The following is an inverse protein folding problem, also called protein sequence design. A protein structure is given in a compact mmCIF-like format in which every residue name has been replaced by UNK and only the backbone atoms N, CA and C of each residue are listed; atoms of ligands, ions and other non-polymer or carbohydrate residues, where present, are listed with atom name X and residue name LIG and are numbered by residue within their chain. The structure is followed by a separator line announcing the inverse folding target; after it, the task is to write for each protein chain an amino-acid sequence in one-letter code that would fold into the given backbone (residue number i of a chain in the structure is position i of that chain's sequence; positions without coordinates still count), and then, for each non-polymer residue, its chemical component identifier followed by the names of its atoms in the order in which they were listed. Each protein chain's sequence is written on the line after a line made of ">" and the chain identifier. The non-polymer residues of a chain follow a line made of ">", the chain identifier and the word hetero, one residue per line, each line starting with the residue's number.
data_IF_589843016032
#
_entry.id   IF_589843016032
#
_cell.length_a   1.000
_cell.length_b   1.000
_cell.length_c   1.000
_cell.angle_alpha   90.00
_cell.angle_beta   90.00
_cell.angle_gamma   90.00
#
_symmetry.space_group_name_H-M   'P 1'
#
loop_
_entity.id
_entity.type
_entity.pdbx_description
1 polymer ?
#
# COMPACT_ATOMS: atom_id res chain seq x y z
N UNK A 1 -6.81 -9.89 15.67
CA UNK A 1 -6.57 -8.70 14.95
C UNK A 1 -5.07 -8.51 14.53
N UNK A 2 -4.75 -7.66 13.90
CA UNK A 2 -3.42 -7.44 13.68
C UNK A 2 -2.50 -6.55 14.50
N UNK A 3 -1.82 -6.96 15.18
CA UNK A 3 -0.61 -6.25 16.36
C UNK A 3 0.27 -5.42 15.43
N UNK A 4 0.11 -3.84 16.05
CA UNK A 4 1.65 -3.59 15.26
C UNK A 4 2.30 -2.54 16.43
N UNK A 5 3.70 -2.57 16.07
CA UNK A 5 4.48 -1.68 17.20
C UNK A 5 4.72 -0.59 15.84
N UNK A 6 4.32 0.73 16.65
CA UNK A 6 4.54 2.56 15.93
C UNK A 6 5.80 2.50 16.84
N UNK A 7 6.13 3.44 15.90
CA UNK A 7 7.73 4.33 16.44
C UNK A 7 6.47 5.64 17.56
N UNK A 8 7.21 5.54 18.40
CA UNK A 8 6.57 6.65 19.62
C UNK A 8 6.63 7.94 19.15
N UNK A 9 8.11 8.46 19.02
CA UNK A 9 8.32 9.58 18.74
C UNK A 9 7.90 10.03 17.49
N UNK A 10 7.53 9.35 16.39
CA UNK A 10 7.05 9.66 15.33
C UNK A 10 5.67 9.78 15.02
N UNK A 11 5.08 9.16 15.51
CA UNK A 11 3.26 9.26 15.76
C UNK A 11 3.37 10.30 16.71
N UNK A 12 3.94 10.87 17.64
CA UNK A 12 3.36 11.85 18.55
C UNK A 12 3.86 13.51 17.21
N UNK A 13 4.75 13.47 16.72
CA UNK A 13 5.17 14.05 16.04
C UNK A 13 4.28 14.28 14.85
N UNK A 14 3.64 13.55 14.25
CA UNK A 14 2.43 13.43 13.75
C UNK A 14 1.15 13.84 13.89
N UNK A 15 0.99 13.40 14.86
CA UNK A 15 -0.31 13.96 15.95
C UNK A 15 -0.03 15.31 16.11
N UNK A 16 1.37 15.81 16.85
CA UNK A 16 1.42 17.30 16.78
C UNK A 16 1.13 17.79 18.43
N UNK A 17 1.24 16.96 18.91
CA UNK A 17 0.99 17.29 20.26
C UNK A 17 1.60 16.26 21.17
N UNK A 18 2.36 16.85 22.35
CA UNK A 18 2.66 15.54 23.22
C UNK A 18 1.14 15.39 24.13
N UNK A 19 1.75 14.03 24.03
CA UNK A 19 1.12 12.57 25.02
C UNK A 19 1.57 12.01 26.29
N UNK A 20 1.42 12.26 26.93
CA UNK A 20 2.12 11.30 28.08
C UNK A 20 1.13 9.96 28.21
N UNK A 21 2.12 8.65 28.70
CA UNK A 21 1.91 7.26 28.46
C UNK A 21 0.91 7.30 29.15
N UNK A 22 0.25 7.83 30.03
CA UNK A 22 -0.88 7.62 30.66
C UNK A 22 -2.41 8.38 29.91
N UNK A 23 -2.24 9.28 29.53
CA UNK A 23 -2.88 10.01 28.38
C UNK A 23 -3.14 9.04 27.26
N UNK A 24 -2.22 8.17 26.62
CA UNK A 24 -2.46 7.41 25.40
C UNK A 24 -2.82 6.15 26.07
N UNK A 25 -2.48 5.35 27.08
CA UNK A 25 -3.45 4.74 27.71
C UNK A 25 -4.82 4.94 28.32
N UNK A 26 -5.63 6.01 28.56
CA UNK A 26 -7.15 6.56 28.99
C UNK A 26 -7.52 6.31 27.08
N UNK A 27 -6.68 6.87 26.44
CA UNK A 27 -7.36 8.00 24.93
C UNK A 27 -7.79 6.45 24.19
N UNK A 28 -6.58 5.88 23.86
CA UNK A 28 -6.44 4.84 23.04
C UNK A 28 -7.62 3.95 23.09
N UNK A 29 -7.84 3.22 23.98
CA UNK A 29 -8.78 2.31 24.23
C UNK A 29 -10.35 3.47 24.05
N UNK A 30 -10.34 4.65 24.82
CA UNK A 30 -11.49 5.15 23.96
C UNK A 30 -12.29 5.68 22.39
N UNK A 31 -11.01 5.39 21.45
CA UNK A 31 -11.31 5.01 20.45
C UNK A 31 -11.82 3.85 19.85
N UNK A 32 -11.26 2.89 20.50
CA UNK A 32 -11.64 1.44 19.99
C UNK A 32 -10.35 0.71 19.47
N UNK A 33 -9.23 0.87 20.15
CA UNK A 33 -8.13 0.45 19.83
C UNK A 33 -7.51 -0.32 21.35
N UNK A 34 -7.03 -1.64 21.20
CA UNK A 34 -6.57 -2.49 21.99
C UNK A 34 -5.06 -2.14 22.19
N UNK A 35 -4.47 -1.29 23.01
CA UNK A 35 -3.18 -1.13 23.85
C UNK A 35 -2.93 -2.66 24.65
N UNK A 36 -1.77 -3.01 23.96
CA UNK A 36 -0.83 -4.46 24.41
C UNK A 36 -0.11 -3.81 25.05
N UNK A 37 0.82 -2.57 24.79
CA UNK A 37 1.72 -1.58 25.57
C UNK A 37 2.66 -0.42 25.55
N UNK A 38 3.22 0.58 26.17
CA UNK A 38 3.41 1.69 25.41
C UNK A 38 5.50 1.27 26.53
N UNK A 39 6.35 1.48 25.85
CA UNK A 39 7.96 1.40 25.92
C UNK A 39 8.03 2.61 25.76
N UNK A 40 9.65 3.37 25.78
CA UNK A 40 10.10 4.70 25.60
C UNK A 40 10.13 4.84 24.07
N UNK A 41 9.91 3.90 23.37
CA UNK A 41 10.11 4.17 21.33
C UNK A 41 9.07 3.78 20.95
N UNK A 42 8.23 2.81 21.67
CA UNK A 42 6.97 1.99 20.69
C UNK A 42 5.59 2.36 21.19
N UNK A 43 4.59 2.40 20.74
CA UNK A 43 3.32 1.80 21.14
C UNK A 43 2.84 0.78 20.60
N UNK A 44 2.55 -0.27 21.15
CA UNK A 44 1.85 -1.53 20.77
C UNK A 44 0.59 -1.87 20.76
N UNK A 45 -0.06 -2.23 19.94
CA UNK A 45 -1.58 -1.80 19.67
C UNK A 45 -2.17 -3.10 18.50
N UNK A 46 -2.84 -3.50 19.27
CA UNK A 46 -3.74 -4.34 18.24
C UNK A 46 -4.87 -3.36 17.48
N UNK A 47 -4.59 -3.38 15.62
CA UNK A 47 -6.01 -2.97 14.72
C UNK A 47 -7.13 -3.74 14.77
N UNK A 48 -8.67 -3.02 14.42
CA UNK A 48 -9.37 -3.43 14.21
C UNK A 48 -9.10 -3.79 12.90
N UNK A 49 -9.66 -5.55 11.85
CA UNK A 49 -9.56 -5.31 10.83
C UNK A 49 -10.46 -4.28 9.49
N UNK A 50 -11.40 -3.80 9.94
CA UNK A 50 -12.17 -2.85 9.55
C UNK A 50 -11.45 -1.20 9.21
N UNK A 51 -10.70 -1.12 9.97
CA UNK A 51 -9.12 0.01 10.03
C UNK A 51 -8.17 -0.11 9.02
N UNK A 52 -7.85 -0.34 8.09
CA UNK A 52 -6.63 -0.78 7.96
C UNK A 52 -5.81 0.21 7.44
N UNK A 53 -6.59 1.53 7.26
CA UNK A 53 -5.52 2.81 7.52
C UNK A 53 -5.23 3.15 8.61
N UNK A 54 -4.94 2.58 9.68
CA UNK A 54 -4.29 2.92 10.82
C UNK A 54 -3.10 1.73 11.06
N UNK A 55 -2.74 0.94 10.31
CA UNK A 55 -2.01 -0.17 10.17
C UNK A 55 -0.20 0.45 10.12
N UNK A 56 0.01 2.09 10.49
CA UNK A 56 1.47 2.75 10.17
C UNK A 56 1.22 4.22 10.63
N UNK A 57 2.42 4.21 11.16
CA UNK A 57 2.33 5.53 12.33
C UNK A 57 1.68 6.58 11.43
N UNK A 58 1.40 6.78 9.88
CA UNK A 58 0.74 7.86 9.46
C UNK A 58 -0.66 7.98 9.40
N UNK A 59 -1.40 6.49 9.21
CA UNK A 59 -2.63 6.60 9.51
C UNK A 59 -3.00 6.63 10.65
N UNK A 60 -2.47 5.72 11.43
CA UNK A 60 -2.52 5.59 13.29
C UNK A 60 -2.97 7.18 13.62
N UNK A 61 -1.60 8.05 13.60
CA UNK A 61 -1.17 9.64 13.82
C UNK A 61 -2.54 10.54 13.39
N UNK A 62 -3.29 10.09 12.20
CA UNK A 62 -4.10 10.56 11.59
C UNK A 62 -5.33 10.64 12.26
N UNK A 63 -5.68 9.14 12.34
CA UNK A 63 -6.69 9.34 13.52
C UNK A 63 -6.85 9.79 14.64
N UNK A 64 -5.96 9.30 14.99
CA UNK A 64 -6.04 9.77 16.84
C UNK A 64 -5.81 11.54 17.23
N UNK A 65 -5.46 12.15 16.04
CA UNK A 65 -5.30 13.61 15.73
C UNK A 65 -7.09 13.86 15.75
N UNK A 66 -7.43 13.26 15.02
CA UNK A 66 -8.81 13.48 14.41
C UNK A 66 -9.82 13.30 15.86
N UNK A 67 -9.38 12.39 16.34
CA UNK A 67 -10.16 11.91 17.74
C UNK A 67 -9.75 12.77 18.73
N UNK A 68 -8.64 13.26 18.55
CA UNK A 68 -8.10 14.32 20.18
C UNK A 68 -8.76 15.87 19.95
N UNK A 69 -9.10 15.76 18.72
CA UNK A 69 -9.02 17.43 18.23
C UNK A 69 -7.91 17.92 17.62
N UNK A 70 -7.13 17.17 17.57
CA UNK A 70 -5.56 18.32 16.97
C UNK A 70 -5.52 18.85 15.52
N UNK A 71 -6.29 17.64 14.43
CA UNK A 71 -6.49 17.74 13.23
C UNK A 71 -7.77 17.29 13.27
N UNK A 72 -8.75 18.06 12.68
CA UNK A 72 -10.29 17.70 12.66
C UNK A 72 -10.37 17.88 10.79
N UNK A 73 -11.50 17.26 10.26
CA UNK A 73 -11.70 18.04 8.96
C UNK A 73 -11.78 16.59 8.01
N UNK A 74 -11.90 16.77 6.48
CA UNK A 74 -11.50 15.86 6.03
C UNK A 74 -10.55 16.49 5.09
N UNK A 75 -9.24 15.64 5.72
CA UNK A 75 -7.95 15.88 5.05
C UNK A 75 -8.14 15.64 3.47
N UNK A 76 -7.61 16.87 2.73
CA UNK A 76 -7.65 16.83 1.07
C UNK A 76 -6.09 16.39 0.89
N UNK A 77 -6.31 15.49 -0.37
CA UNK A 77 -4.65 14.85 -0.89
C UNK A 77 -5.02 15.55 -2.49
N UNK A 78 -3.69 16.18 -3.22
CA UNK A 78 -3.95 16.76 -4.47
C UNK A 78 -2.88 15.73 -4.99
N UNK A 79 -3.77 15.30 -6.19
CA UNK A 79 -3.27 14.00 -7.13
C UNK A 79 -2.29 15.21 -8.59
N UNK A 80 -1.40 15.28 -8.38
CA UNK A 80 -0.76 15.94 -9.52
C UNK A 80 -0.81 15.35 -11.13
N UNK A 81 -1.15 15.98 -11.91
CA UNK A 81 -1.38 14.72 -13.19
C UNK A 81 0.03 14.75 -13.95
N UNK A 82 0.17 13.38 -14.46
CA UNK A 82 1.61 13.01 -14.97
C UNK A 82 1.57 12.59 -16.11
N UNK A 83 2.44 12.12 -16.90
CA UNK A 83 2.60 11.48 -17.91
C UNK A 83 3.34 9.76 -17.75
N UNK A 84 3.13 9.64 -16.76
CA UNK A 84 3.29 7.85 -16.40
C UNK A 84 2.30 6.89 -16.99
N UNK A 85 2.77 5.96 -17.75
CA UNK A 85 1.37 5.43 -18.54
C UNK A 85 1.80 3.91 -17.79
N UNK A 86 0.98 2.98 -17.79
CA UNK A 86 1.09 1.43 -17.59
C UNK A 86 0.02 1.02 -18.85
N UNK A 87 0.40 0.10 -19.52
CA UNK A 87 -0.47 -0.81 -20.73
C UNK A 87 -0.43 -2.18 -19.76
N UNK A 88 -1.60 -2.17 -19.90
CA UNK A 88 -1.95 -3.80 -19.70
C UNK A 88 -2.42 -5.18 -20.63
N UNK A 89 -1.26 -5.90 -20.37
CA UNK A 89 -1.14 -6.87 -21.52
C UNK A 89 -2.67 -7.76 -21.83
N UNK A 90 -3.31 -7.57 -23.23
CA UNK A 90 -4.71 -8.63 -23.02
C UNK A 90 -4.20 -10.57 -22.62
N UNK A 91 -3.25 -10.68 -22.62
CA UNK A 91 -2.77 -12.24 -21.91
C UNK A 91 -3.42 -11.87 -20.38
N UNK A 92 -3.48 -10.56 -19.92
CA UNK A 92 -3.48 -11.17 -18.16
C UNK A 92 -4.76 -10.62 -17.56
N UNK A 93 -5.73 -10.32 -18.76
CA UNK A 93 -7.19 -10.61 -18.81
C UNK A 93 -7.26 -11.43 -18.53
N UNK A 94 -7.40 -12.91 -18.94
CA UNK A 94 -7.51 -14.26 -18.99
C UNK A 94 -7.04 -15.03 -17.04
N UNK A 95 -6.78 -14.15 -16.62
CA UNK A 95 -5.93 -14.41 -15.54
C UNK A 95 -6.98 -13.78 -14.67
N UNK A 96 -7.22 -14.55 -13.20
CA UNK A 96 -7.74 -13.95 -12.19
C UNK A 96 -7.09 -12.55 -11.71
N UNK A 97 -5.74 -12.12 -11.51
CA UNK A 97 -5.08 -11.57 -11.00
C UNK A 97 -5.21 -10.20 -12.21
N UNK A 98 -6.01 -9.64 -12.48
CA UNK A 98 -6.23 -8.50 -13.38
C UNK A 98 -6.35 -7.31 -13.53
N UNK A 99 -6.31 -6.74 -12.17
CA UNK A 99 -6.60 -5.31 -11.40
C UNK A 99 -5.37 -4.92 -11.05
N UNK A 100 -4.91 -3.47 -11.06
CA UNK A 100 -3.58 -3.05 -10.96
C UNK A 100 -3.88 -1.62 -10.80
N UNK A 101 -3.28 -0.37 -9.63
CA UNK A 101 -3.59 0.42 -9.32
C UNK A 101 -2.22 0.92 -9.10
N UNK A 102 -1.39 1.82 -9.59
CA UNK A 102 -0.16 2.62 -9.29
C UNK A 102 -0.38 4.06 -8.84
N UNK A 103 0.29 4.43 -8.38
CA UNK A 103 0.98 5.59 -7.82
C UNK A 103 2.21 6.43 -7.86
N UNK A 104 2.88 7.18 -8.80
CA UNK A 104 3.69 7.98 -8.14
C UNK A 104 3.94 8.77 -6.82
N UNK A 105 5.28 8.48 -6.00
CA UNK A 105 5.30 9.94 -5.00
C UNK A 105 6.62 9.64 -5.20
N UNK A 106 6.90 11.46 -5.44
CA UNK A 106 7.74 11.73 -5.27
C UNK A 106 8.50 12.72 -4.04
N UNK A 107 10.11 12.89 -3.47
CA UNK A 107 10.39 13.77 -2.26
C UNK A 107 10.33 12.96 -1.53
N UNK A 108 10.40 11.80 -0.92
CA UNK A 108 10.29 11.15 0.14
C UNK A 108 11.77 11.18 0.52
N UNK A 109 11.83 11.12 1.73
CA UNK A 109 13.24 10.91 2.75
C UNK A 109 13.20 9.93 3.58
N UNK A 110 14.26 8.73 2.67
CA UNK A 110 13.64 7.56 3.38
C UNK A 110 15.05 7.39 4.47
N UNK A 111 14.56 6.96 6.03
CA UNK A 111 15.59 6.79 6.51
C UNK A 111 15.27 5.06 7.02
N UNK A 112 15.62 4.25 7.90
CA UNK A 112 15.12 2.81 8.27
C UNK A 112 14.44 2.87 9.16
N UNK A 113 13.95 3.76 9.74
CA UNK A 113 12.82 3.76 10.55
C UNK A 113 11.36 3.55 9.51
N UNK A 114 11.54 4.54 8.56
CA UNK A 114 10.52 5.22 7.47
C UNK A 114 10.73 3.70 6.53
N UNK A 115 11.83 2.92 6.69
CA UNK A 115 11.99 2.36 5.47
C UNK A 115 11.23 0.39 6.23
N UNK A 116 11.74 0.50 7.12
CA UNK A 116 10.86 -0.86 8.06
C UNK A 116 9.00 -0.56 8.54
N UNK A 117 9.02 0.66 8.39
CA UNK A 117 7.28 1.50 8.70
C UNK A 117 6.95 0.63 7.69
N UNK A 118 7.53 1.22 6.54
CA UNK A 118 6.71 0.83 5.17
C UNK A 118 6.17 -0.68 4.50
N UNK A 119 7.87 -1.28 5.04
CA UNK A 119 7.53 -2.75 5.05
C UNK A 119 6.49 -3.43 5.96
N UNK A 120 6.77 -2.92 7.18
CA UNK A 120 5.68 -3.62 8.70
C UNK A 120 4.18 -3.11 7.95
N UNK A 121 3.65 -1.91 7.51
CA UNK A 121 2.45 -1.40 6.62
C UNK A 121 2.12 -2.67 5.82
N UNK A 122 3.39 -3.10 4.37
CA UNK A 122 2.92 -3.54 3.09
C UNK A 122 2.71 -5.20 3.43
N UNK A 123 3.82 -5.88 4.48
CA UNK A 123 3.02 -7.03 5.16
C UNK A 123 1.96 -7.28 5.56
N UNK A 124 1.26 -6.48 6.72
CA UNK A 124 0.26 -6.22 7.21
C UNK A 124 -1.16 -5.96 6.46
N UNK A 125 -0.78 -5.07 5.60
CA UNK A 125 -1.67 -5.01 4.29
C UNK A 125 -1.61 -6.53 3.68
N UNK A 126 -0.69 -7.02 2.91
CA UNK A 126 -1.06 -8.18 2.42
C UNK A 126 -1.39 -9.62 2.86
N UNK A 127 -0.72 -9.47 4.41
CA UNK A 127 -1.36 -10.70 5.19
C UNK A 127 -2.78 -10.71 5.37
N UNK A 128 -3.75 -9.45 5.92
CA UNK A 128 -4.76 -9.16 6.44
C UNK A 128 -5.57 -8.90 4.90
N UNK A 129 -5.50 -7.95 4.53
CA UNK A 129 -6.86 -7.28 3.59
C UNK A 129 -6.01 -7.99 2.25
N UNK A 130 -5.09 -8.30 1.90
CA UNK A 130 -4.62 -9.26 0.68
C UNK A 130 -4.80 -10.89 0.39
N UNK A 131 -5.46 -10.93 1.78
CA UNK A 131 -5.36 -12.62 2.03
C UNK A 131 -4.21 -13.57 2.24
N UNK A 132 -2.94 -12.95 2.50
CA UNK A 132 -1.29 -13.71 2.45
C UNK A 132 -1.10 -13.44 0.88
N UNK A 133 -1.44 -12.12 -0.18
CA UNK A 133 -1.44 -11.65 -1.28
C UNK A 133 -1.90 -12.73 -2.37
N UNK A 134 -2.81 -13.22 -1.86
CA UNK A 134 -3.65 -14.01 -2.70
C UNK A 134 -5.28 -13.35 -3.38
N UNK A 135 -5.56 -11.87 -2.36
CA UNK A 135 -6.54 -10.91 -3.06
C UNK A 135 -5.80 -9.92 -3.82
N UNK A 136 -4.75 -9.51 -3.04
CA UNK A 136 -3.70 -8.70 -3.38
C UNK A 136 -2.32 -8.49 -3.03
N UNK A 137 -1.49 -8.36 -4.02
CA UNK A 137 0.01 -8.11 -3.93
C UNK A 137 0.46 -6.75 -4.38
N UNK A 138 1.41 -6.36 -3.33
CA UNK A 138 2.00 -5.06 -3.39
C UNK A 138 3.49 -5.12 -3.43
N UNK A 139 3.76 -3.74 -4.26
CA UNK A 139 5.45 -3.55 -4.31
C UNK A 139 5.78 -2.19 -4.54
N UNK A 140 6.88 -1.71 -3.95
CA UNK A 140 7.11 -0.43 -4.37
C UNK A 140 8.90 -0.69 -5.00
N UNK A 141 8.93 0.74 -5.51
CA UNK A 141 10.27 0.34 -6.67
C UNK A 141 10.61 1.99 -6.34
N UNK A 142 12.12 1.78 -6.72
CA UNK A 142 12.87 3.14 -7.09
C UNK A 142 12.43 3.45 -8.37
N UNK A 143 11.63 4.79 -8.54
CA UNK A 143 11.20 5.57 -9.60
C UNK A 143 12.33 5.79 -10.84
N UNK A 144 13.92 5.77 -9.89
CA UNK A 144 14.07 6.88 -10.62
C UNK A 144 15.58 5.60 -12.10
N UNK A 145 14.94 4.50 -11.08
CA UNK A 145 15.65 3.38 -11.83
C UNK A 145 15.12 2.31 -12.94
N UNK A 146 13.58 3.04 -13.24
CA UNK A 146 12.66 2.51 -13.89
C UNK A 146 12.55 3.18 -15.41
N UNK A 147 12.01 2.84 -16.69
CA UNK A 147 12.00 3.26 -17.71
C UNK A 147 10.59 3.31 -18.07
N UNK A 148 9.35 4.35 -18.21
CA UNK A 148 7.93 4.63 -18.79
C UNK A 148 8.06 4.22 -20.38
N UNK A 149 6.91 3.64 -20.68
CA UNK A 149 6.13 3.34 -20.24
C UNK A 149 6.11 1.68 -19.82
N UNK A 150 5.22 1.57 -18.51
CA UNK A 150 5.46 0.00 -18.05
C UNK A 150 4.55 -0.99 -18.90
N UNK A 151 4.57 -2.03 -18.98
CA UNK A 151 3.77 -3.05 -19.44
C UNK A 151 3.95 -4.36 -18.36
N UNK A 152 2.15 -4.58 -17.49
CA UNK A 152 1.52 -5.26 -17.00
C UNK A 152 1.27 -6.62 -17.94
N UNK A 153 2.16 -7.86 -17.76
CA UNK A 153 2.02 -8.88 -19.18
C UNK A 153 2.34 -10.50 -18.41
N UNK A 154 2.62 -11.27 -18.68
CA UNK A 154 2.77 -12.80 -18.29
C UNK A 154 4.33 -12.85 -19.47
N UNK A 155 4.86 -13.19 -17.71
CA UNK A 155 6.25 -13.78 -18.55
C UNK A 155 6.64 -15.31 -18.31
N UNK A 156 7.11 -15.67 -19.54
CA UNK A 156 7.59 -17.46 -19.79
C UNK A 156 8.64 -18.04 -18.77
N UNK A 157 8.14 -19.01 -18.39
CA UNK A 157 9.33 -19.79 -17.03
C UNK A 157 10.58 -19.55 -17.14
N UNK A 158 11.20 -19.37 -18.50
CA UNK A 158 12.79 -19.68 -19.18
C UNK A 158 13.26 -18.16 -19.28
N UNK A 159 12.19 -17.32 -19.34
CA UNK A 159 12.86 -16.09 -18.69
C UNK A 159 14.00 -15.70 -17.48
N UNK A 160 14.86 -14.69 -17.58
CA UNK A 160 15.54 -14.39 -16.42
C UNK A 160 15.64 -13.10 -15.81
N UNK A 161 15.50 -12.82 -14.44
CA UNK A 161 16.01 -11.76 -13.83
C UNK A 161 16.93 -11.74 -12.37
N UNK A 162 17.35 -10.87 -12.13
CA UNK A 162 17.82 -10.73 -10.43
C UNK A 162 16.68 -10.14 -9.64
N UNK A 163 16.34 -11.31 -8.78
CA UNK A 163 15.16 -10.91 -8.18
C UNK A 163 16.11 -10.67 -6.52
N UNK A 164 15.21 -9.83 -5.58
CA UNK A 164 16.01 -9.17 -4.78
C UNK A 164 15.91 -10.17 -3.21
N UNK A 165 16.96 -10.32 -2.51
CA UNK A 165 18.22 -11.19 -2.60
C UNK A 165 18.81 -12.68 -3.04
N UNK A 166 19.38 -11.78 -4.23
CA UNK A 166 19.96 -13.02 -5.20
C UNK A 166 21.02 -11.95 -5.81
N UNK A 167 22.25 -12.76 -5.89
CA UNK A 167 23.39 -11.75 -6.60
C UNK A 167 22.96 -11.78 -7.90
N UNK A 168 22.98 -12.70 -9.05
CA UNK A 168 22.90 -13.24 -9.95
C UNK A 168 21.50 -13.27 -10.66
N UNK A 169 21.26 -13.47 -11.91
CA UNK A 169 20.04 -13.54 -12.71
C UNK A 169 19.37 -14.98 -12.29
N UNK A 170 18.02 -15.70 -12.41
CA UNK A 170 17.89 -17.06 -12.49
C UNK A 170 16.87 -16.93 -13.31
N UNK A 171 16.25 -18.17 -13.41
CA UNK A 171 14.88 -18.39 -14.57
C UNK A 171 13.94 -17.86 -13.49
N UNK A 172 12.64 -17.61 -14.30
CA UNK A 172 11.70 -17.11 -13.37
C UNK A 172 11.20 -18.70 -12.70
N UNK A 173 10.93 -19.85 -13.74
CA UNK A 173 10.82 -21.21 -12.79
C UNK A 173 11.61 -21.38 -11.84
N UNK A 174 12.66 -21.10 -11.75
CA UNK A 174 13.34 -21.10 -10.43
C UNK A 174 12.73 -20.29 -9.16
N UNK A 175 12.05 -19.64 -8.78
CA UNK A 175 11.42 -18.62 -8.04
C UNK A 175 11.47 -19.32 -7.28
N UNK A 176 10.04 -20.30 -7.64
CA UNK A 176 9.49 -21.26 -5.74
C UNK A 176 10.36 -22.33 -5.50
N UNK A 177 11.34 -22.85 -6.01
CA UNK A 177 12.56 -23.23 -5.27
C UNK A 177 13.81 -22.97 -4.64
N UNK A 178 14.25 -22.17 -5.30
CA UNK A 178 15.46 -21.08 -4.66
C UNK A 178 15.17 -20.11 -3.97
N UNK A 179 13.95 -19.36 -4.13
CA UNK A 179 13.46 -17.50 -3.82
C UNK A 179 12.55 -17.94 -2.30
N UNK A 180 13.01 -17.63 -0.92
CA UNK A 180 12.40 -17.91 0.04
C UNK A 180 10.82 -17.36 0.13
N UNK A 181 10.27 -16.03 -0.65
CA UNK A 181 9.08 -15.68 -0.62
C UNK A 181 8.55 -16.57 -1.63
N UNK A 182 9.15 -17.08 -2.97
CA UNK A 182 8.60 -17.66 -3.93
C UNK A 182 8.33 -19.72 -3.23
N UNK A 183 9.02 -19.73 -2.02
CA UNK A 183 8.38 -21.07 -1.35
C UNK A 183 7.34 -21.11 -0.54
N UNK A 184 7.31 -19.75 -0.59
CA UNK A 184 6.37 -19.14 0.55
C UNK A 184 4.67 -19.00 -0.34
N UNK A 185 4.87 -18.42 -1.27
CA UNK A 185 3.78 -17.90 -2.37
C UNK A 185 4.13 -18.87 -3.15
N UNK A 186 4.24 -20.03 -3.69
CA UNK A 186 4.07 -20.94 -4.96
C UNK A 186 2.78 -21.35 -5.76
N UNK A 187 2.16 -21.46 -4.27
CA UNK A 187 1.18 -22.12 -4.69
C UNK A 187 -0.26 -20.73 -4.94
N UNK A 188 0.49 -19.80 -5.21
CA UNK A 188 -0.38 -18.69 -5.66
C UNK A 188 -0.18 -18.60 -7.70
N UNK A 189 0.76 -19.40 -7.69
CA UNK A 189 1.14 -19.24 -9.10
C UNK A 189 1.04 -20.73 -9.84
N UNK A 190 0.02 -20.74 -11.21
CA UNK A 190 -0.60 -21.33 -11.62
C UNK A 190 0.60 -21.69 -13.22
N UNK A 191 0.50 -22.78 -13.81
CA UNK A 191 0.57 -22.67 -15.19
C UNK A 191 2.27 -22.27 -15.39
N UNK A 192 3.15 -22.04 -16.80
CA UNK A 192 4.15 -21.70 -17.51
C UNK A 192 4.22 -20.12 -17.56
N UNK A 193 2.96 -19.24 -17.21
CA UNK A 193 3.15 -17.86 -17.55
C UNK A 193 2.91 -17.19 -16.18
N UNK A 194 3.71 -16.64 -15.84
CA UNK A 194 3.64 -15.83 -14.65
C UNK A 194 3.31 -14.01 -15.05
N UNK A 195 3.06 -13.45 -13.84
CA UNK A 195 2.10 -11.81 -14.34
C UNK A 195 3.58 -11.67 -13.58
N UNK A 196 3.91 -10.08 -14.39
CA UNK A 196 4.98 -9.43 -14.07
C UNK A 196 4.76 -8.03 -14.75
N UNK A 197 5.81 -7.27 -13.95
CA UNK A 197 5.66 -5.92 -15.25
C UNK A 197 7.32 -5.88 -15.69
N UNK A 198 7.58 -5.28 -16.99
CA UNK A 198 8.27 -4.93 -17.27
C UNK A 198 8.38 -3.62 -17.74
N UNK A 199 9.50 -2.64 -17.58
CA UNK A 199 10.04 -1.35 -18.33
C UNK A 199 9.63 -1.04 -19.48
N UNK A 200 10.16 -0.17 -20.29
CA UNK A 200 10.43 0.18 -21.40
C UNK A 200 11.66 -0.64 -22.24
N UNK A 201 12.69 -0.79 -21.51
CA UNK A 201 13.82 -1.49 -22.05
C UNK A 201 13.34 -2.78 -21.90
N UNK A 202 12.55 -3.70 -21.77
CA UNK A 202 12.34 -5.24 -21.32
C UNK A 202 12.53 -5.92 -19.90
N UNK A 203 13.10 -4.95 -19.11
CA UNK A 203 13.69 -5.71 -18.19
C UNK A 203 12.48 -5.95 -17.22
N UNK A 204 12.51 -7.23 -16.09
CA UNK A 204 11.38 -7.30 -15.71
C UNK A 204 11.99 -6.86 -13.91
N UNK A 205 10.49 -5.94 -13.83
CA UNK A 205 10.48 -5.61 -12.53
C UNK A 205 9.84 -6.06 -11.70
N UNK A 206 9.27 -7.19 -11.51
CA UNK A 206 8.55 -8.19 -10.34
C UNK A 206 8.28 -8.75 -11.20
N UNK A 207 8.14 -9.88 -10.42
CA UNK A 207 7.08 -11.47 -10.81
C UNK A 207 5.97 -11.85 -9.96
N UNK A 208 5.00 -11.77 -9.87
CA UNK A 208 4.08 -11.64 -8.91
C UNK A 208 3.48 -12.96 -8.56
N UNK A 209 3.12 -13.13 -7.39
CA UNK A 209 2.75 -12.24 -6.32
C UNK A 209 4.40 -12.71 -5.30
N UNK A 210 5.06 -13.14 -6.09
CA UNK A 210 6.81 -13.47 -5.27
C UNK A 210 6.85 -12.33 -5.05
N UNK A 211 8.13 -11.98 -6.15
CA UNK A 211 8.95 -11.47 -5.55
C UNK A 211 9.85 -9.88 -6.73
N UNK A 212 10.24 -8.99 -6.16
CA UNK A 212 10.47 -7.82 -7.35
C UNK A 212 12.13 -7.57 -7.45
N UNK A 213 12.36 -6.96 -8.67
CA UNK A 213 13.38 -7.34 -9.12
C UNK A 213 14.52 -6.49 -8.46
N UNK A 214 16.23 -6.96 -7.89
CA UNK A 214 16.99 -6.07 -6.84
C UNK A 214 17.13 -5.26 -7.25
N UNK A 215 17.37 -4.59 -8.76
CA UNK A 215 17.78 -3.16 -9.13
C UNK A 215 16.78 -2.12 -9.00
N UNK A 216 15.41 -2.72 -8.48
CA UNK A 216 14.42 -1.55 -8.09
C UNK A 216 13.95 -1.21 -6.54
N UNK A 217 15.08 -2.20 -5.79
CA UNK A 217 14.76 -1.67 -4.39
C UNK A 217 15.49 -0.71 -3.36
N UNK A 218 13.96 0.01 -3.06
CA UNK A 218 14.44 0.91 -2.03
C UNK A 218 15.50 1.03 -1.31
N UNK A 219 16.21 2.27 -1.10
CA UNK A 219 17.21 2.47 -0.08
C UNK A 219 16.73 3.69 0.64
N UNK A 220 17.26 4.33 1.36
CA UNK A 220 17.74 5.37 2.22
C UNK A 220 18.30 6.72 1.21
N UNK A 221 18.91 6.18 0.16
CA UNK A 221 19.11 7.26 -1.60
C UNK A 221 17.55 7.40 -2.27
N UNK A 222 16.90 6.53 -1.86
CA UNK A 222 15.70 6.62 -3.08
C UNK A 222 15.12 7.64 -2.24
N UNK A 223 14.53 8.41 -3.60
CA UNK A 223 13.61 9.91 -3.36
C UNK A 223 11.94 9.45 -3.49
N UNK A 224 12.12 8.99 -4.71
CA UNK A 224 10.71 9.13 -5.86
C UNK A 224 10.52 7.65 -5.62
N UNK A 225 9.27 6.86 -5.68
CA UNK A 225 9.27 5.76 -5.91
C UNK A 225 7.83 5.70 -6.52
N UNK A 226 7.74 4.50 -7.39
CA UNK A 226 6.81 3.78 -8.01
C UNK A 226 5.83 2.68 -6.68
N UNK A 227 4.62 2.87 -6.49
CA UNK A 227 3.63 2.03 -5.57
C UNK A 227 3.07 1.49 -6.74
N UNK A 228 2.95 0.26 -6.63
CA UNK A 228 1.97 -0.75 -7.68
C UNK A 228 0.97 -1.79 -6.68
N UNK A 229 -0.26 -1.88 -6.99
CA UNK A 229 -0.82 -2.92 -6.41
C UNK A 229 -1.53 -3.85 -7.25
N UNK A 230 -1.46 -4.95 -6.99
CA UNK A 230 -2.53 -5.86 -8.09
C UNK A 230 -2.92 -6.71 -7.80
N UNK A 231 -3.82 -7.46 -7.77
CA UNK A 231 -5.15 -8.23 -7.59
C UNK A 231 -5.95 -8.59 -7.65
N UNK A 232 -7.21 -9.10 -7.49
CA UNK A 232 -8.12 -10.03 -8.27
C UNK A 232 -9.48 -9.54 -7.74
N UNK A 233 -9.39 -8.11 -6.73
CA UNK A 233 -10.39 -7.60 -6.70
C UNK A 233 -10.50 -6.07 -6.48
N UNK A 234 -10.79 -5.42 -7.47
CA UNK A 234 -11.18 -4.12 -7.99
C UNK A 234 -11.01 -3.14 -6.64
N UNK A 235 -11.85 -3.18 -5.58
CA UNK A 235 -12.02 -2.57 -4.33
C UNK A 235 -10.82 -2.46 -3.52
N UNK A 236 -10.18 -3.74 -3.38
CA UNK A 236 -9.26 -4.43 -2.24
C UNK A 236 -8.02 -3.53 -3.04
N UNK A 237 -7.91 -3.56 -4.27
CA UNK A 237 -6.38 -2.79 -5.12
C UNK A 237 -6.29 -1.20 -5.26
N UNK A 238 -7.35 -1.12 -5.27
CA UNK A 238 -7.71 0.48 -4.83
C UNK A 238 -7.83 1.02 -3.72
N UNK A 239 -8.01 0.13 -2.38
CA UNK A 239 -7.92 0.63 -1.12
C UNK A 239 -6.98 0.61 -0.57
N UNK A 240 -5.87 -0.54 -1.13
CA UNK A 240 -4.48 -0.68 -0.49
C UNK A 240 -3.91 0.49 -1.33
N UNK A 241 -3.64 0.87 -2.39
CA UNK A 241 -3.12 1.89 -3.10
C UNK A 241 -3.52 3.30 -2.69
N UNK A 242 -4.94 3.69 -2.35
CA UNK A 242 -4.95 5.17 -1.73
C UNK A 242 -4.78 4.88 -0.30
N UNK A 243 -4.44 3.97 0.94
CA UNK A 243 -3.59 3.75 2.12
C UNK A 243 -2.32 4.13 1.82
N UNK A 244 -1.40 3.29 0.94
CA UNK A 244 -0.32 3.74 0.64
C UNK A 244 0.13 5.37 0.25
N UNK A 245 -0.90 5.78 -0.84
CA UNK A 245 -0.53 6.72 -1.12
C UNK A 245 -0.61 8.19 -0.41
N UNK A 246 -1.93 8.25 0.68
CA UNK A 246 -2.54 9.19 1.22
C UNK A 246 -1.53 9.03 2.74
N UNK A 247 -1.21 8.29 3.26
CA UNK A 247 0.00 7.93 4.24
C UNK A 247 0.89 8.34 3.94
N UNK A 248 1.96 8.55 2.78
CA UNK A 248 3.35 8.88 2.54
C UNK A 248 2.90 10.74 1.79
N UNK A 249 1.85 10.85 1.91
CA UNK A 249 1.05 12.14 1.30
C UNK A 249 1.09 12.40 2.54
N UNK A 250 0.97 12.35 3.48
CA UNK A 250 1.16 12.63 4.86
C UNK A 250 2.88 12.72 5.36
N UNK A 251 3.52 11.99 4.88
CA UNK A 251 4.81 12.48 5.03
C UNK A 251 5.88 13.63 4.25
N UNK A 252 4.89 14.04 3.70
CA UNK A 252 5.01 15.87 2.43
C UNK A 252 5.19 14.87 1.41
N UNK A 253 4.99 13.82 0.81
CA UNK A 253 5.80 13.32 -0.37
C UNK A 253 4.39 13.87 -1.21
N UNK A 254 4.60 14.15 -2.81
CA UNK A 254 3.80 14.53 -3.53
C UNK A 254 3.51 13.77 -4.88
N UNK A 255 2.32 13.77 -4.77
CA UNK A 255 1.79 12.54 -4.88
C UNK A 255 1.47 12.73 -6.57
N UNK A 256 1.41 11.50 -7.59
CA UNK A 256 1.52 11.67 -8.96
C UNK A 256 0.95 10.90 -9.12
N UNK A 257 -0.54 11.02 -10.39
CA UNK A 257 -1.18 9.79 -10.99
C UNK A 257 -0.53 9.32 -12.10
N UNK A 258 -0.83 7.80 -11.84
CA UNK A 258 -0.41 7.01 -13.11
C UNK A 258 -1.95 6.66 -13.97
N UNK A 259 -1.34 6.69 -15.57
CA UNK A 259 -2.42 6.35 -16.36
C UNK A 259 -2.37 4.70 -16.70
N UNK A 260 -3.52 4.23 -16.06
CA UNK A 260 -3.66 2.77 -16.34
C UNK A 260 -4.29 2.82 -17.78
N UNK A 261 -3.75 1.65 -19.13
CA UNK A 261 -4.57 1.35 -20.14
C UNK A 261 -5.01 -0.13 -19.93
N UNK A 262 -6.28 -0.68 -19.79
CA UNK A 262 -7.13 -1.45 -19.61
C UNK A 262 -7.26 -2.44 -21.06
N UNK A 263 -6.90 -3.27 -21.52
CA UNK A 263 -7.89 -3.97 -22.84
C UNK A 263 -8.94 -4.44 -22.68
N UNK A 264 -9.93 -4.45 -21.76
CA UNK A 264 -11.32 -4.80 -21.17
C UNK A 264 -11.59 -3.54 -20.43
N UNK A 265 -12.96 -3.50 -19.88
CA UNK A 265 -13.73 -2.90 -19.35
C UNK A 265 -13.53 -3.07 -17.34
N UNK A 266 -13.18 -1.54 -17.17
CA UNK A 266 -12.63 -1.65 -15.22
C UNK A 266 -14.12 -0.90 -15.19
N UNK A 267 -14.53 -0.83 -13.98
CA UNK A 267 -15.22 -0.15 -13.00
C UNK A 267 -14.96 1.43 -13.57
N UNK A 268 -13.83 2.16 -13.87
CA UNK A 268 -13.70 3.35 -13.88
C UNK A 268 -13.53 3.52 -15.94
N UNK A 269 -13.75 2.40 -16.15
CA UNK A 269 -13.44 2.62 -18.24
C UNK A 269 -12.44 1.86 -18.31
N UNK A 270 -11.94 1.77 -19.97
CA UNK A 270 -10.80 1.15 -20.03
C UNK A 270 -9.22 2.46 -19.74
N UNK A 271 -9.61 3.29 -19.71
CA UNK A 271 -8.04 4.34 -19.42
C UNK A 271 -8.15 4.97 -17.78
N UNK A 272 -7.82 4.28 -16.77
CA UNK A 272 -7.86 4.67 -15.71
C UNK A 272 -6.90 5.27 -15.20
N UNK A 273 -7.23 6.23 -14.18
CA UNK A 273 -6.45 7.49 -13.65
C UNK A 273 -6.08 7.09 -12.17
N UNK A 274 -4.93 6.92 -11.66
CA UNK A 274 -4.87 6.04 -10.46
C UNK A 274 -3.81 6.91 -9.69
N UNK A 275 -4.12 6.88 -8.02
CA UNK A 275 -5.04 6.50 -7.58
C UNK A 275 -6.22 7.07 -7.34
N UNK A 276 -7.05 6.60 -7.09
CA UNK A 276 -8.61 7.42 -7.70
C UNK A 276 -9.09 7.39 -5.54
N UNK A 277 -8.82 8.44 -5.55
CA UNK A 277 -9.47 9.70 -4.33
C UNK A 277 -10.54 10.34 -4.31
N UNK A 278 -11.70 9.87 -4.98
CA UNK A 278 -12.85 10.06 -4.74
C UNK A 278 -13.58 10.00 -3.31
N UNK A 279 -13.83 11.31 -2.79
CA UNK A 279 -14.84 11.33 -1.74
C UNK A 279 -16.40 11.14 -1.67
N UNK A 280 -16.86 9.99 -0.57
CA UNK A 280 -18.30 9.88 -0.27
C UNK A 280 -18.74 11.09 0.27
N UNK A 281 -20.01 10.92 -0.21
CA UNK A 281 -20.85 12.39 0.59
C UNK A 281 -22.04 11.86 1.36
N UNK A 282 -22.55 11.38 2.27
CA UNK A 282 -23.31 10.25 3.47
C UNK A 282 -24.44 11.92 3.89
N UNK A 283 -25.93 11.71 3.82
CA UNK A 283 -26.61 12.67 4.80
C UNK A 283 -26.86 11.55 6.17
N UNK A 284 -26.48 12.76 7.41
CA UNK A 284 -26.89 11.96 8.72
C UNK A 284 -27.80 12.66 9.21
N UNK A 285 -29.33 12.21 9.57
CA UNK A 285 -30.38 12.51 10.00
C UNK A 285 -29.82 12.71 11.49
N UNK A 286 -29.91 13.74 12.43
CA UNK A 286 -29.50 13.88 13.63
C UNK A 286 -30.56 13.00 14.95
N UNK A 287 -31.50 13.20 14.29
CA UNK A 287 -33.04 12.30 14.95
C UNK A 287 -32.79 10.72 15.18
N UNK A 288 -32.41 10.72 13.91
CA UNK A 288 -31.99 9.49 13.96
C UNK A 288 -30.71 8.54 14.94
N UNK A 289 -29.94 9.79 15.04
CA UNK A 289 -28.44 9.33 15.39
C UNK A 289 -28.83 9.32 17.20
N UNK A 290 -29.73 10.43 17.77
CA UNK A 290 -30.10 10.83 19.01
C UNK A 290 -30.72 9.58 19.03
N UNK A 291 -31.74 8.96 18.84
CA UNK A 291 -32.67 7.58 19.27
C UNK A 291 -31.41 6.61 19.15
N UNK A 292 -30.63 5.98 18.02
CA UNK A 292 -30.16 5.10 18.39
C UNK A 292 -28.79 5.03 19.37
N UNK A 293 -28.11 5.97 19.40
CA UNK A 293 -27.30 6.68 20.30
C UNK A 293 -27.87 6.57 22.28
N UNK A 294 -29.06 7.23 22.20
CA UNK A 294 -29.44 7.51 23.53
C UNK A 294 -29.00 8.39 24.13
N UNK A 295 -28.43 9.67 23.39
CA UNK A 295 -27.63 11.03 23.32
C UNK A 295 -28.76 12.01 23.03
N UNK A 296 -28.34 13.33 23.19
CA UNK A 296 -29.13 14.68 22.92
C UNK A 296 -27.74 15.35 22.29
N UNK A 297 -27.75 15.26 20.68
CA UNK A 297 -26.84 16.13 20.13
C UNK A 297 -27.44 17.11 19.66
N UNK A 298 -27.18 18.53 18.99
CA UNK A 298 -27.43 19.36 18.27
C UNK A 298 -27.14 19.73 16.90
#
# INVERSE_FOLDING_TARGET
>A
MPSISLNKKDVLKMIGKKLSDKELAERLPMHGLFLEGITNDAINVEIFVNRPDMLSEEGFARAIAGFIGTKTGLQQFTVKKSSYVVDVDAATAKTKRKYVGLAVMKGLKFDDAFIASSMQLQDKLATTHGRKRKKVAMGVYDLDRIKFPLTYTMVGEEETFTPMGHDTDIRVKNLTTEHKRGREYAHLVEGKLFPAYKDATGKILCVLPITQADFTKVTEKTKNVLIEVTGTDWRAVHQILNILATNWSGRGASLSSVTVNYPFATPEGKRVICPILKTRRMTLDVGYANKLLGITLT
#
